data_IF_415712858539
#
_entry.id   IF_415712858539
#
_cell.length_a   1.000
_cell.length_b   1.000
_cell.length_c   1.000
_cell.angle_alpha   90.00
_cell.angle_beta   90.00
_cell.angle_gamma   90.00
#
_symmetry.space_group_name_H-M   'P 1'
#
loop_
_entity.id
_entity.type
_entity.pdbx_description
1 polymer ?
#
# COMPACT_ATOMS: atom_id res chain seq x y z
N UNK A 1 -15.93 13.45 -17.94
CA UNK A 1 -14.02 13.05 -17.61
C UNK A 1 -13.68 11.85 -18.37
N UNK A 2 -13.06 12.19 -19.32
CA UNK A 2 -12.71 11.02 -19.98
C UNK A 2 -12.11 9.63 -19.82
N UNK A 3 -12.75 8.62 -19.06
CA UNK A 3 -12.32 7.26 -18.80
C UNK A 3 -11.12 7.00 -19.00
N UNK A 4 -10.37 7.17 -20.26
CA UNK A 4 -8.90 7.00 -20.94
C UNK A 4 -8.07 7.59 -20.24
N UNK A 5 -8.01 8.82 -19.26
CA UNK A 5 -7.05 9.18 -19.05
C UNK A 5 -7.20 9.17 -17.50
N UNK A 6 -7.94 8.80 -17.06
CA UNK A 6 -7.86 8.34 -15.40
C UNK A 6 -7.33 6.66 -15.15
N UNK A 7 -7.60 6.16 -16.49
CA UNK A 7 -6.99 4.80 -16.30
C UNK A 7 -5.45 4.70 -15.89
N UNK A 8 -4.72 5.15 -16.55
CA UNK A 8 -3.15 5.59 -16.38
C UNK A 8 -2.92 5.97 -14.78
N UNK A 9 -3.87 7.09 -14.23
CA UNK A 9 -3.51 7.81 -13.16
C UNK A 9 -3.53 7.14 -12.13
N UNK A 10 -4.51 6.30 -11.67
CA UNK A 10 -4.69 5.47 -10.88
C UNK A 10 -2.98 4.64 -10.62
N UNK A 11 -2.82 3.81 -11.49
CA UNK A 11 -1.32 3.00 -11.83
C UNK A 11 -0.46 4.11 -11.46
N UNK A 12 -0.28 4.99 -12.17
CA UNK A 12 1.13 6.28 -11.35
C UNK A 12 0.95 6.65 -9.63
N UNK A 13 -0.56 6.37 -9.58
CA UNK A 13 -0.73 7.01 -8.25
C UNK A 13 -0.14 5.60 -6.90
N UNK A 14 -0.83 4.74 -7.30
CA UNK A 14 -0.18 3.73 -6.55
C UNK A 14 1.39 3.60 -6.83
N UNK A 15 1.74 3.15 -7.92
CA UNK A 15 3.41 3.47 -8.13
C UNK A 15 4.30 4.79 -7.36
N UNK A 16 3.54 5.64 -7.20
CA UNK A 16 3.89 7.03 -6.53
C UNK A 16 4.01 6.10 -4.57
N UNK A 17 2.74 5.88 -4.51
CA UNK A 17 2.84 5.79 -2.60
C UNK A 17 3.37 4.61 -2.72
N UNK A 18 3.77 3.59 -3.54
CA UNK A 18 4.31 2.26 -3.08
C UNK A 18 6.65 3.06 -3.08
N UNK A 19 6.60 3.52 -3.99
CA UNK A 19 7.94 4.45 -3.91
C UNK A 19 8.47 5.29 -2.73
N UNK A 20 6.84 5.64 -2.39
CA UNK A 20 7.49 6.53 -1.37
C UNK A 20 7.47 6.13 0.06
N UNK A 21 6.99 4.88 0.36
CA UNK A 21 6.85 3.88 1.74
C UNK A 21 7.83 3.41 1.35
N UNK A 22 8.54 2.85 0.74
CA UNK A 22 10.31 2.19 0.48
C UNK A 22 11.16 3.14 0.92
N UNK A 23 10.71 4.31 0.29
CA UNK A 23 11.80 5.49 0.51
C UNK A 23 11.71 5.73 1.58
N UNK A 24 10.47 6.43 2.47
CA UNK A 24 10.27 6.87 3.74
C UNK A 24 10.89 5.92 4.58
N UNK A 25 10.41 4.25 4.71
CA UNK A 25 11.03 3.22 5.58
C UNK A 25 12.74 3.42 5.73
N UNK A 26 13.39 3.75 4.28
CA UNK A 26 14.94 3.83 4.32
C UNK A 26 15.12 4.84 4.81
N UNK A 27 14.72 6.08 4.68
CA UNK A 27 15.11 7.46 5.32
C UNK A 27 14.85 8.01 6.46
N UNK A 28 13.28 8.48 7.25
CA UNK A 28 13.79 9.01 8.07
C UNK A 28 12.40 7.30 8.81
N UNK A 29 11.57 6.39 8.40
CA UNK A 29 10.74 5.86 9.12
C UNK A 29 11.71 4.64 9.51
N UNK A 30 12.94 4.75 10.34
CA UNK A 30 13.94 3.47 10.47
C UNK A 30 14.26 2.87 11.97
N UNK A 31 13.93 1.65 12.07
CA UNK A 31 13.64 1.08 13.04
C UNK A 31 14.80 1.71 14.47
N UNK A 32 14.26 1.49 15.70
CA UNK A 32 15.40 1.56 16.60
C UNK A 32 16.67 0.40 17.04
N UNK A 33 17.70 0.75 15.91
CA UNK A 33 18.97 0.58 16.89
C UNK A 33 19.50 0.51 18.39
N UNK A 34 18.75 -0.36 18.71
CA UNK A 34 19.31 -0.92 20.24
C UNK A 34 20.39 -1.88 20.19
N UNK A 35 21.69 -1.79 20.68
CA UNK A 35 22.27 -2.48 21.21
C UNK A 35 22.97 -3.70 20.45
N UNK A 36 22.38 -3.45 19.11
CA UNK A 36 23.28 -4.68 18.05
C UNK A 36 22.36 -6.39 18.25
N UNK A 37 21.64 -5.87 18.60
CA UNK A 37 20.14 -6.98 18.77
C UNK A 37 19.47 -7.20 17.88
N UNK A 38 18.86 -8.05 16.89
CA UNK A 38 17.62 -8.05 16.32
C UNK A 38 16.44 -7.51 16.49
N UNK A 39 15.55 -6.09 17.01
CA UNK A 39 14.52 -5.59 17.58
C UNK A 39 13.66 -6.05 16.89
N UNK A 40 12.26 -6.36 16.99
CA UNK A 40 11.32 -6.58 16.63
C UNK A 40 10.92 -5.54 15.31
N UNK A 41 10.83 -3.99 15.54
CA UNK A 41 10.87 -3.02 14.82
C UNK A 41 11.99 -3.43 13.76
N UNK A 42 12.83 -3.73 13.79
CA UNK A 42 13.78 -4.14 12.69
C UNK A 42 13.13 -5.44 11.63
N UNK A 43 12.31 -6.18 12.22
CA UNK A 43 12.10 -7.16 11.45
C UNK A 43 10.72 -6.29 10.95
N UNK A 44 9.87 -5.60 11.37
CA UNK A 44 8.67 -4.86 10.92
C UNK A 44 9.18 -4.05 9.65
N UNK A 45 10.24 -3.50 9.44
CA UNK A 45 10.94 -2.57 9.03
C UNK A 45 11.10 -3.37 7.65
N UNK A 46 11.64 -4.47 7.89
CA UNK A 46 11.93 -5.65 6.45
C UNK A 46 10.56 -6.17 6.11
N UNK A 47 10.18 -6.64 7.16
CA UNK A 47 8.67 -6.77 6.22
C UNK A 47 7.76 -5.66 5.68
N UNK A 48 7.82 -4.47 6.12
CA UNK A 48 7.44 -3.53 5.23
C UNK A 48 7.76 -2.87 4.17
N UNK A 49 9.12 -3.10 3.98
CA UNK A 49 10.06 -3.05 2.62
C UNK A 49 9.65 -4.31 2.03
N UNK A 50 9.84 -5.17 2.42
CA UNK A 50 9.25 -6.47 1.30
C UNK A 50 7.59 -6.52 0.82
N UNK A 51 6.80 -6.21 1.59
CA UNK A 51 5.75 -5.59 1.40
C UNK A 51 5.30 -4.57 0.53
N UNK A 52 6.32 -3.61 0.50
CA UNK A 52 6.16 -2.45 -0.45
C UNK A 52 7.01 -2.48 -1.81
N UNK A 53 7.93 -3.37 -2.01
CA UNK A 53 8.93 -4.17 -2.85
C UNK A 53 7.50 -4.55 -3.55
N UNK A 54 6.60 -5.29 -3.26
CA UNK A 54 5.39 -6.42 -4.02
C UNK A 54 4.76 -5.13 -4.76
N UNK A 55 4.48 -4.24 -3.73
CA UNK A 55 3.01 -3.67 -3.80
C UNK A 55 3.47 -2.35 -5.20
N UNK A 56 5.01 -2.09 -5.06
CA UNK A 56 5.51 -1.18 -6.68
C UNK A 56 5.27 -2.23 -7.74
N UNK A 57 5.91 -3.40 -7.82
CA UNK A 57 5.70 -4.23 -9.04
C UNK A 57 4.17 -4.88 -9.34
N UNK A 58 3.39 -5.21 -8.71
CA UNK A 58 2.05 -5.11 -8.75
C UNK A 58 1.34 -3.93 -9.54
N UNK A 59 1.53 -2.84 -9.11
CA UNK A 59 1.30 -1.49 -9.29
C UNK A 59 2.07 -0.99 -10.77
N UNK A 60 3.43 -1.18 -10.65
CA UNK A 60 4.16 -1.24 -12.29
C UNK A 60 4.01 -2.49 -13.65
N UNK A 61 3.71 -3.62 -12.69
CA UNK A 61 2.86 -4.44 -14.11
C UNK A 61 1.09 -3.76 -14.49
N UNK A 62 0.76 -3.49 -13.50
CA UNK A 62 -1.08 -2.91 -13.56
C UNK A 62 -0.87 -1.84 -14.79
N UNK A 63 -0.08 -0.71 -15.01
CA UNK A 63 0.44 0.07 -16.02
C UNK A 63 0.72 -0.48 -17.37
N UNK A 64 0.87 -1.82 -17.66
CA UNK A 64 1.15 -2.33 -18.93
C UNK A 64 0.23 -3.31 -19.41
N UNK A 65 -0.22 -3.86 -18.24
CA UNK A 65 -1.88 -4.56 -18.14
C UNK A 65 -2.79 -4.38 -19.19
N UNK A 66 -2.94 -4.89 -20.23
CA UNK A 66 -4.25 -3.97 -20.89
C UNK A 66 -5.51 -4.75 -20.85
N UNK A 67 -5.39 -6.17 -20.25
CA UNK A 67 -6.73 -6.99 -20.11
C UNK A 67 -7.42 -6.51 -18.61
N UNK A 68 -8.71 -5.87 -18.94
CA UNK A 68 -9.47 -5.26 -18.01
C UNK A 68 -9.44 -6.46 -16.77
N UNK A 69 -9.50 -7.94 -16.91
CA UNK A 69 -9.69 -9.33 -15.62
C UNK A 69 -8.73 -9.03 -14.83
N UNK A 70 -7.27 -9.08 -15.40
CA UNK A 70 -5.56 -9.02 -14.99
C UNK A 70 -6.02 -7.61 -13.71
N UNK A 71 -6.11 -6.25 -14.69
CA UNK A 71 -6.22 -5.37 -14.04
C UNK A 71 -7.12 -5.60 -12.54
N UNK A 72 -8.27 -6.10 -12.70
CA UNK A 72 -9.19 -6.26 -11.49
C UNK A 72 -8.08 -6.96 -10.26
N UNK A 73 -7.91 -7.82 -11.06
CA UNK A 73 -6.61 -8.84 -9.72
C UNK A 73 -5.53 -7.82 -9.14
N UNK A 74 -5.18 -7.56 -10.38
CA UNK A 74 -4.13 -6.57 -9.44
C UNK A 74 -4.21 -5.72 -8.50
N UNK A 75 -5.21 -4.56 -9.00
CA UNK A 75 -5.84 -3.55 -8.13
C UNK A 75 -6.24 -4.33 -6.78
N UNK A 76 -6.99 -5.90 -6.89
CA UNK A 76 -7.34 -6.03 -5.24
C UNK A 76 -6.56 -6.94 -4.69
N UNK A 77 -5.02 -7.15 -5.67
CA UNK A 77 -3.59 -7.12 -5.13
C UNK A 77 -3.24 -6.32 -3.85
N UNK A 78 -2.98 -5.18 -4.80
CA UNK A 78 -2.60 -3.83 -4.30
C UNK A 78 -3.42 -3.48 -3.05
N UNK A 79 -4.44 -3.74 -2.70
CA UNK A 79 -5.54 -3.13 -1.97
C UNK A 79 -5.40 -4.25 -0.63
N UNK A 80 -4.90 -5.47 -0.80
CA UNK A 80 -4.67 -6.45 0.14
C UNK A 80 -3.38 -6.32 0.67
N UNK A 81 -2.34 -5.75 -0.37
CA UNK A 81 -0.91 -5.52 0.28
C UNK A 81 -1.09 -4.02 1.31
N UNK A 82 -2.12 -3.49 0.61
CA UNK A 82 -1.88 -1.89 1.21
C UNK A 82 -2.42 -2.61 2.69
N UNK A 83 -3.53 -3.00 2.99
CA UNK A 83 -4.04 -3.82 4.01
C UNK A 83 -3.21 -4.33 5.32
N UNK A 84 -2.28 -4.85 4.51
CA UNK A 84 -1.14 -5.33 5.39
C UNK A 84 0.20 -5.04 5.84
N UNK A 85 0.07 -3.96 5.02
CA UNK A 85 1.24 -2.80 5.41
C UNK A 85 0.65 -1.94 6.34
N UNK A 86 -0.46 -1.77 6.55
CA UNK A 86 -1.00 -0.87 7.68
C UNK A 86 -1.34 -1.59 8.83
N UNK A 87 -1.35 -3.06 8.74
CA UNK A 87 -1.24 -3.93 10.31
C UNK A 87 -0.03 -4.62 10.58
N UNK A 88 1.08 -4.49 9.75
CA UNK A 88 2.43 -4.87 10.07
C UNK A 88 2.61 -3.98 11.27
N UNK A 89 2.93 -3.13 11.49
CA UNK A 89 3.14 -2.34 12.81
C UNK A 89 2.26 -2.26 13.40
N UNK A 90 2.33 -2.72 14.57
CA UNK A 90 1.96 -2.61 15.93
C UNK A 90 0.63 -3.70 16.40
N UNK A 91 0.12 -4.62 15.03
CA UNK A 91 -1.13 -4.87 14.98
C UNK A 91 -0.54 -6.67 14.93
N UNK A 92 0.17 -7.20 13.28
CA UNK A 92 1.29 -8.25 13.50
C UNK A 92 2.73 -8.43 14.42
N UNK A 93 3.37 -7.33 14.23
CA UNK A 93 4.58 -6.87 15.52
C UNK A 93 4.34 -5.86 15.93
N UNK A 94 4.53 -6.67 17.18
CA UNK A 94 4.28 -5.52 18.67
C UNK A 94 5.71 -4.58 18.73
N UNK A 95 5.24 -3.52 18.36
CA UNK A 95 6.37 -2.15 18.68
C UNK A 95 7.12 -2.04 19.96
N UNK A 96 7.87 -1.79 20.28
CA UNK A 96 8.58 -0.90 21.39
C UNK A 96 7.50 -0.55 22.55
N UNK A 97 7.36 -1.22 23.68
CA UNK A 97 6.39 -0.41 24.75
C UNK A 97 6.16 0.84 24.82
N UNK A 98 8.14 1.74 24.54
CA UNK A 98 7.77 3.47 24.53
C UNK A 98 7.06 4.17 23.35
N UNK A 99 6.29 4.63 23.47
CA UNK A 99 5.70 5.51 22.43
C UNK A 99 6.61 6.58 22.20
N UNK A 100 7.65 7.11 22.92
CA UNK A 100 8.39 8.11 22.29
C UNK A 100 9.59 7.78 21.71
N UNK A 101 9.18 6.46 21.39
CA UNK A 101 10.08 5.86 20.23
C UNK A 101 10.03 6.21 19.06
N UNK A 102 11.28 6.33 18.08
CA UNK A 102 10.46 6.80 16.44
C UNK A 102 9.75 5.58 16.08
N UNK A 103 9.98 4.13 16.30
CA UNK A 103 9.13 3.41 15.70
C UNK A 103 7.61 3.19 15.92
N UNK A 104 6.76 4.03 17.28
CA UNK A 104 5.78 4.06 17.09
C UNK A 104 5.67 5.67 17.10
N UNK A 105 6.38 6.88 17.32
CA UNK A 105 6.19 8.13 16.50
C UNK A 105 5.89 8.59 15.21
N UNK A 106 6.84 7.55 14.88
CA UNK A 106 7.06 7.92 13.25
C UNK A 106 6.63 7.04 12.03
N UNK A 107 7.18 5.74 12.52
CA UNK A 107 6.91 4.30 11.65
C UNK A 107 5.62 3.88 11.47
N UNK A 108 5.08 4.00 12.84
CA UNK A 108 3.68 3.53 13.11
C UNK A 108 2.26 4.00 11.77
N UNK A 109 2.65 5.62 12.11
CA UNK A 109 1.50 6.28 11.52
C UNK A 109 1.60 6.60 10.33
N UNK A 110 2.55 6.81 9.95
CA UNK A 110 3.57 6.54 8.48
C UNK A 110 2.97 5.61 7.59
N UNK A 111 3.30 4.22 8.15
CA UNK A 111 2.98 2.76 7.40
C UNK A 111 1.22 2.83 7.09
N UNK A 112 0.66 3.48 8.59
CA UNK A 112 -0.55 3.21 8.50
C UNK A 112 -1.45 3.81 7.36
N UNK A 113 -0.72 5.23 7.22
CA UNK A 113 -1.50 6.33 6.60
C UNK A 113 -1.06 5.57 5.11
N UNK A 114 0.00 5.38 4.57
CA UNK A 114 0.27 5.00 3.24
C UNK A 114 -0.12 3.47 2.78
N UNK A 115 -0.68 2.64 3.41
CA UNK A 115 -1.00 1.48 3.68
C UNK A 115 -2.66 1.29 3.39
N UNK A 116 -3.21 2.19 4.00
CA UNK A 116 -4.59 2.48 3.90
C UNK A 116 -4.82 3.36 2.87
N UNK A 117 -3.74 4.78 2.69
CA UNK A 117 -3.95 4.99 1.00
C UNK A 117 -4.00 3.88 -0.17
N UNK A 118 -2.92 2.85 -0.08
CA UNK A 118 -2.96 2.01 -1.37
C UNK A 118 -3.97 1.36 -1.71
N UNK A 119 -4.59 0.65 0.31
CA UNK A 119 -5.61 0.06 -0.01
C UNK A 119 -6.88 1.06 -0.59
N UNK A 120 -7.30 2.34 -0.15
CA UNK A 120 -8.54 3.00 -0.94
C UNK A 120 -7.95 3.27 -1.81
N UNK A 121 -6.80 3.31 -2.77
CA UNK A 121 -6.64 3.92 -4.04
C UNK A 121 -7.15 2.26 -4.99
N UNK A 122 -6.55 1.12 -4.21
CA UNK A 122 -6.87 -0.54 -5.11
C UNK A 122 -8.10 -0.61 -4.85
N UNK A 123 -9.14 -0.51 -3.68
CA UNK A 123 -10.29 -1.29 -3.88
C UNK A 123 -11.17 -0.15 -4.63
N UNK A 124 -10.87 1.09 -4.31
CA UNK A 124 -11.90 2.22 -4.89
C UNK A 124 -11.74 1.61 -6.49
N UNK A 125 -10.87 1.83 -7.19
CA UNK A 125 -11.03 1.88 -8.65
C UNK A 125 -11.44 0.30 -8.53
N UNK A 126 -11.82 -0.92 -7.96
CA UNK A 126 -12.03 -1.61 -7.95
C UNK A 126 -13.82 -1.48 -7.81
N UNK A 127 -14.23 -0.89 -6.68
CA UNK A 127 -15.76 -0.75 -6.33
C UNK A 127 -16.70 0.03 -7.73
N UNK A 128 -15.86 1.44 -7.62
CA UNK A 128 -16.38 1.69 -9.01
C UNK A 128 -16.72 1.22 -9.96
N UNK A 129 -15.78 -0.03 -10.85
CA UNK A 129 -15.54 -1.11 -11.92
C UNK A 129 -16.83 -1.61 -11.74
N UNK A 130 -16.79 -2.26 -10.61
CA UNK A 130 -18.37 -2.89 -10.07
C UNK A 130 -19.36 -2.65 -10.22
N UNK A 131 -19.64 -1.54 -9.39
CA UNK A 131 -20.88 -0.78 -9.51
C UNK A 131 -21.35 -0.28 -11.30
N UNK A 132 -20.15 0.09 -11.72
CA UNK A 132 -20.51 0.60 -13.33
C UNK A 132 -21.16 -0.78 -13.80
N UNK A 133 -20.88 -2.17 -13.88
CA UNK A 133 -21.43 -2.97 -14.16
C UNK A 133 -22.81 -3.76 -13.50
N UNK A 134 -22.53 -3.03 -12.30
CA UNK A 134 -24.15 -3.84 -11.94
C UNK A 134 -24.80 -2.99 -12.62
N UNK A 135 -24.33 -1.39 -13.18
CA UNK A 135 -25.59 -0.69 -13.53
C UNK A 135 -25.73 -0.51 -15.15
N UNK A 136 -26.17 -1.99 -15.63
CA UNK A 136 -26.04 -1.54 -17.59
C UNK A 136 -27.57 -1.64 -17.61
N UNK A 137 -28.42 -1.20 -16.96
CA UNK A 137 -30.17 -1.65 -17.35
C UNK A 137 -30.60 0.12 -17.16
N UNK A 138 -30.84 0.91 -16.39
CA UNK A 138 -31.33 2.04 -15.94
C UNK A 138 -30.89 3.56 -17.33
N UNK A 139 -30.56 3.32 -18.34
CA UNK A 139 -30.46 3.96 -19.90
C UNK A 139 -31.31 3.20 -20.82
N UNK A 140 -32.51 3.07 -20.63
CA UNK A 140 -33.24 2.45 -21.72
C UNK A 140 -34.47 3.68 -21.63
#
# INVERSE_FOLDING_TARGET
>A
MNNDKARPLVGIILTALSVLLVVGVLTFAKPCDVHGVPNSCAWASRAVLGAGIVSFVLSVVRIFERDEGERRGLCLGVALVGILIACLPGVLIELCADASLPCNAVMRPFCMGVGIALAAAGGGDLTLRLVRLAKPNEEK
#
